data_IF_154971369920
#
_entry.id   IF_154971369920
#
_cell.length_a   1.000
_cell.length_b   1.000
_cell.length_c   1.000
_cell.angle_alpha   90.00
_cell.angle_beta   90.00
_cell.angle_gamma   90.00
#
_symmetry.space_group_name_H-M   'P 1'
#
loop_
_entity.id
_entity.type
_entity.pdbx_description
1 polymer ?
#
# COMPACT_ATOMS: atom_id res chain seq x y z
N UNK A 1 -18.66 -9.91 -2.39
CA UNK A 1 -18.39 -8.69 -3.41
C UNK A 1 -16.97 -8.63 -3.51
N UNK A 2 -16.37 -8.10 -4.99
CA UNK A 2 -15.13 -7.65 -5.05
C UNK A 2 -15.02 -6.91 -6.25
N UNK A 3 -14.19 -5.80 -6.22
CA UNK A 3 -13.72 -4.87 -7.27
C UNK A 3 -12.66 -5.62 -7.61
N UNK A 4 -12.50 -5.73 -8.87
CA UNK A 4 -11.03 -6.15 -9.85
C UNK A 4 -10.86 -5.17 -10.56
N UNK A 5 -9.47 -4.55 -11.15
CA UNK A 5 -9.22 -3.94 -12.33
C UNK A 5 -8.35 -4.96 -13.03
N UNK A 6 -8.08 -4.73 -14.75
CA UNK A 6 -7.31 -5.12 -15.63
C UNK A 6 -6.40 -4.01 -16.39
N UNK A 7 -5.12 -4.53 -16.21
CA UNK A 7 -4.09 -3.18 -17.22
C UNK A 7 -4.88 -2.55 -18.44
N UNK A 8 -6.08 -3.38 -19.16
CA UNK A 8 -6.78 -3.07 -20.21
C UNK A 8 -7.81 -2.06 -19.91
N UNK A 9 -7.73 -1.31 -18.53
CA UNK A 9 -8.69 -0.34 -18.11
C UNK A 9 -10.35 -0.80 -18.28
N UNK A 10 -9.98 -2.15 -17.70
CA UNK A 10 -11.55 -2.66 -17.60
C UNK A 10 -11.68 -3.02 -15.82
N UNK A 11 -12.59 -2.22 -15.30
CA UNK A 11 -12.67 -2.88 -13.64
C UNK A 11 -14.88 -3.43 -13.76
N UNK A 12 -13.80 -4.48 -13.03
CA UNK A 12 -15.19 -5.58 -13.10
C UNK A 12 -15.82 -5.41 -11.47
N UNK A 13 -17.09 -5.48 -11.10
CA UNK A 13 -17.22 -6.18 -9.94
C UNK A 13 -17.63 -7.76 -9.62
N UNK A 14 -17.64 -8.61 -8.91
CA UNK A 14 -17.75 -9.78 -8.78
C UNK A 14 -18.76 -10.24 -7.43
N UNK A 15 -19.59 -10.38 -7.69
CA UNK A 15 -20.57 -10.80 -6.64
C UNK A 15 -20.81 -12.66 -6.38
N UNK A 16 -21.02 -12.59 -4.83
CA UNK A 16 -21.24 -13.68 -4.63
C UNK A 16 -22.18 -13.88 -3.59
N UNK A 17 -23.45 -14.58 -4.14
CA UNK A 17 -24.95 -14.23 -3.55
C UNK A 17 -24.91 -15.23 -2.85
N UNK A 18 -24.42 -16.52 -2.19
CA UNK A 18 -24.64 -17.49 -1.40
C UNK A 18 -23.53 -17.55 -0.52
N UNK A 19 -22.82 -16.80 -0.67
CA UNK A 19 -21.68 -16.58 0.33
C UNK A 19 -20.82 -17.78 0.58
N UNK A 20 -20.18 -18.84 -0.66
CA UNK A 20 -19.93 -19.94 -0.03
C UNK A 20 -18.34 -19.49 -0.58
N UNK A 21 -17.99 -18.31 -0.91
CA UNK A 21 -16.49 -17.55 -1.44
C UNK A 21 -15.86 -18.04 -2.95
N UNK A 22 -17.06 -18.20 -3.49
CA UNK A 22 -17.21 -18.59 -4.90
C UNK A 22 -17.63 -17.13 -5.51
N UNK A 23 -17.31 -16.31 -6.95
CA UNK A 23 -18.15 -15.65 -7.60
C UNK A 23 -19.15 -16.40 -7.99
N UNK A 24 -20.76 -15.69 -8.31
CA UNK A 24 -21.99 -16.52 -9.10
C UNK A 24 -22.15 -15.27 -10.45
N UNK A 25 -21.46 -14.04 -10.32
CA UNK A 25 -21.61 -13.55 -11.25
C UNK A 25 -20.56 -12.18 -11.35
N UNK A 26 -20.40 -11.38 -12.53
CA UNK A 26 -19.78 -10.44 -12.93
C UNK A 26 -19.94 -9.33 -13.62
N UNK A 27 -20.27 -7.87 -13.47
CA UNK A 27 -20.69 -7.12 -13.93
C UNK A 27 -19.36 -6.35 -14.70
N UNK A 28 -19.79 -5.46 -15.81
CA UNK A 28 -18.44 -4.62 -16.24
C UNK A 28 -18.95 -3.16 -15.17
N UNK A 29 -18.25 -2.43 -14.24
CA UNK A 29 -18.74 -1.49 -13.56
C UNK A 29 -17.91 -0.16 -14.05
N UNK A 30 -16.87 -0.37 -14.83
CA UNK A 30 -16.01 0.87 -15.78
C UNK A 30 -15.41 0.31 -16.30
N UNK A 31 -15.13 1.38 -17.47
CA UNK A 31 -13.95 1.06 -19.02
C UNK A 31 -13.30 2.37 -19.45
N UNK A 32 -12.22 2.20 -20.02
CA UNK A 32 -11.29 3.26 -20.59
C UNK A 32 -10.46 3.95 -19.34
N UNK A 33 -10.12 3.80 -18.46
CA UNK A 33 -9.33 4.10 -17.40
C UNK A 33 -8.09 3.10 -17.48
N UNK A 34 -7.00 3.13 -18.21
CA UNK A 34 -5.84 2.28 -18.57
C UNK A 34 -5.03 2.32 -17.40
N UNK A 35 -4.25 0.80 -16.98
CA UNK A 35 -3.31 0.54 -15.74
C UNK A 35 -3.75 1.42 -14.41
N UNK A 36 -5.72 1.47 -13.71
CA UNK A 36 -6.03 1.33 -12.66
C UNK A 36 -5.16 0.88 -11.94
N UNK A 37 -4.67 0.53 -10.64
CA UNK A 37 -4.24 -0.26 -9.50
C UNK A 37 -4.92 -0.02 -8.80
N UNK A 38 -4.93 1.38 -7.97
CA UNK A 38 -5.38 1.47 -6.84
C UNK A 38 -7.48 1.63 -7.25
N UNK A 39 -8.31 1.05 -5.97
CA UNK A 39 -9.45 0.29 -5.86
C UNK A 39 -9.99 0.55 -4.70
N UNK A 40 -11.02 1.54 -4.68
CA UNK A 40 -11.08 1.73 -3.06
C UNK A 40 -13.37 2.27 -3.21
N UNK A 41 -13.75 0.79 -2.64
CA UNK A 41 -15.11 0.96 -2.16
C UNK A 41 -15.36 2.48 -1.25
N UNK A 42 -16.25 3.02 -1.38
CA UNK A 42 -16.33 4.42 -0.42
C UNK A 42 -18.10 3.73 -0.16
N UNK A 43 -18.90 3.15 0.84
CA UNK A 43 -19.49 3.37 1.23
C UNK A 43 -20.69 3.96 1.47
N UNK A 44 -20.18 5.14 1.99
CA UNK A 44 -21.13 5.92 2.63
C UNK A 44 -21.72 6.86 1.09
N UNK A 45 -20.83 6.99 0.14
CA UNK A 45 -21.94 7.75 -1.07
C UNK A 45 -21.96 6.63 -2.08
N UNK A 46 -22.05 4.69 -1.92
CA UNK A 46 -22.00 4.35 -3.22
C UNK A 46 -20.97 3.95 -3.93
N UNK A 47 -19.71 5.30 -3.87
CA UNK A 47 -18.99 5.70 -4.99
C UNK A 47 -17.60 4.45 -4.93
N UNK A 48 -16.79 4.47 -5.98
CA UNK A 48 -15.64 3.69 -6.13
C UNK A 48 -14.62 4.95 -6.77
N UNK A 49 -13.33 4.69 -5.66
CA UNK A 49 -12.38 5.77 -5.94
C UNK A 49 -11.30 4.66 -7.18
N UNK A 50 -11.05 4.89 -7.76
CA UNK A 50 -9.83 4.93 -8.70
C UNK A 50 -8.63 5.39 -8.51
N UNK A 51 -7.53 4.60 -8.45
CA UNK A 51 -6.22 5.42 -8.33
C UNK A 51 -5.30 4.83 -9.57
N UNK A 52 -4.65 5.73 -10.55
CA UNK A 52 -3.58 5.18 -11.24
C UNK A 52 -3.31 6.46 -12.30
N UNK A 53 -1.89 6.17 -12.70
CA UNK A 53 -0.96 7.09 -13.34
C UNK A 53 -1.01 8.84 -13.07
N UNK A 54 -0.99 8.99 -12.10
CA UNK A 54 -0.94 10.24 -11.67
C UNK A 54 -2.59 10.87 -11.22
N UNK A 55 -3.36 10.58 -11.27
CA UNK A 55 -4.72 10.39 -11.15
C UNK A 55 -5.42 9.77 -10.38
N UNK A 56 -6.05 10.24 -9.28
CA UNK A 56 -7.26 9.82 -8.20
C UNK A 56 -8.82 10.64 -8.32
N UNK A 57 -9.78 9.45 -9.31
CA UNK A 57 -10.68 9.61 -9.59
C UNK A 57 -11.60 8.97 -9.00
N UNK A 58 -12.99 9.48 -8.78
CA UNK A 58 -13.72 9.15 -7.48
C UNK A 58 -15.36 9.26 -8.65
N UNK A 59 -15.78 7.68 -8.66
CA UNK A 59 -16.92 7.27 -10.04
C UNK A 59 -18.21 6.96 -8.91
N UNK A 60 -19.26 7.26 -9.67
CA UNK A 60 -20.42 7.12 -9.20
C UNK A 60 -21.06 6.58 -10.11
N UNK A 61 -21.98 5.60 -9.61
CA UNK A 61 -23.77 4.77 -9.97
C UNK A 61 -24.94 5.45 -9.91
N UNK A 62 -25.13 6.30 -10.61
CA UNK A 62 -26.30 7.40 -10.80
C UNK A 62 -27.47 7.21 -10.59
N UNK A 63 -27.94 6.24 -11.73
CA UNK A 63 -28.90 5.00 -12.09
C UNK A 63 -28.99 3.63 -11.25
N UNK A 64 -28.04 3.26 -10.45
CA UNK A 64 -27.85 1.94 -9.63
C UNK A 64 -27.90 0.95 -9.98
N UNK A 65 -27.50 0.70 -11.76
CA UNK A 65 -27.74 -0.29 -12.52
C UNK A 65 -26.02 -1.18 -12.90
N UNK A 66 -24.98 -0.59 -11.28
CA UNK A 66 -24.08 -1.28 -11.20
C UNK A 66 -23.25 -1.41 -12.48
N UNK A 67 -22.93 0.10 -13.09
CA UNK A 67 -22.07 0.84 -13.50
C UNK A 67 -21.71 2.60 -13.37
N UNK A 68 -20.23 2.76 -13.51
CA UNK A 68 -20.05 3.92 -13.67
C UNK A 68 -20.89 4.98 -14.39
N UNK A 69 -21.52 6.08 -14.15
CA UNK A 69 -22.03 6.95 -15.04
C UNK A 69 -21.04 7.92 -14.62
N UNK A 70 -20.83 8.38 -13.91
CA UNK A 70 -19.85 9.89 -13.54
C UNK A 70 -18.68 10.00 -12.97
N UNK A 71 -17.65 10.68 -13.32
CA UNK A 71 -15.93 10.87 -12.82
C UNK A 71 -15.83 11.75 -12.24
N UNK A 72 -15.84 12.23 -11.01
CA UNK A 72 -15.18 12.60 -10.66
C UNK A 72 -13.33 12.68 -10.47
N UNK A 73 -12.70 13.95 -11.63
CA UNK A 73 -11.35 13.69 -11.24
C UNK A 73 -10.87 14.65 -9.80
N UNK A 74 -10.43 14.04 -8.46
CA UNK A 74 -9.66 14.84 -7.54
C UNK A 74 -8.49 15.24 -7.85
N UNK A 75 -8.03 14.41 -7.97
CA UNK A 75 -6.39 14.33 -7.97
C UNK A 75 -5.94 14.14 -9.48
N UNK A 76 -5.70 14.73 -10.58
CA UNK A 76 -4.33 14.91 -11.51
C UNK A 76 -3.50 15.46 -11.57
N UNK A 77 -2.58 14.78 -12.56
CA UNK A 77 -1.13 15.11 -12.87
C UNK A 77 0.05 14.82 -11.87
N UNK A 78 -0.46 14.03 -10.63
CA UNK A 78 0.56 13.91 -10.19
C UNK A 78 1.87 13.40 -11.11
N UNK A 79 3.66 13.01 -10.69
CA UNK A 79 4.16 12.81 -11.46
C UNK A 79 4.38 11.44 -10.99
N UNK A 80 4.27 10.68 -12.70
CA UNK A 80 4.25 9.21 -12.66
C UNK A 80 5.01 8.93 -13.73
N UNK A 81 5.65 7.59 -13.94
CA UNK A 81 6.80 7.19 -14.93
C UNK A 81 6.93 6.23 -15.02
N UNK A 82 8.02 5.40 -14.76
CA UNK A 82 8.14 4.17 -14.25
C UNK A 82 6.99 2.98 -13.57
N UNK A 83 7.00 4.01 -12.36
CA UNK A 83 6.11 3.63 -11.04
C UNK A 83 4.88 4.60 -11.24
N UNK A 84 3.86 4.49 -10.73
CA UNK A 84 2.91 5.31 -10.58
C UNK A 84 1.87 5.14 -9.01
N UNK A 85 0.90 6.02 -9.09
CA UNK A 85 0.08 5.57 -7.52
C UNK A 85 -0.53 4.08 -7.68
N UNK A 86 -0.31 3.76 -6.28
CA UNK A 86 -0.90 2.40 -6.46
C UNK A 86 -2.25 2.31 -5.21
N UNK A 87 -2.26 1.09 -4.57
CA UNK A 87 -3.37 0.44 -3.84
C UNK A 87 -3.84 2.07 -2.68
N UNK A 88 -5.29 2.17 -2.63
CA UNK A 88 -5.84 3.04 -2.20
C UNK A 88 -6.46 2.64 -0.68
N UNK A 89 -5.97 3.13 0.65
CA UNK A 89 -6.90 2.40 1.86
C UNK A 89 -7.45 3.71 2.63
N UNK A 90 -8.58 3.27 3.08
CA UNK A 90 -9.12 4.17 4.10
C UNK A 90 -8.30 4.23 5.58
N UNK A 91 -8.43 5.03 6.44
CA UNK A 91 -7.48 5.31 7.48
C UNK A 91 -8.68 4.17 8.73
N UNK A 92 -8.35 3.69 9.69
CA UNK A 92 -9.44 3.88 10.90
C UNK A 92 -10.01 4.96 11.29
N UNK A 93 -10.76 4.88 12.36
CA UNK A 93 -11.26 6.14 13.13
C UNK A 93 -11.06 5.57 14.24
N UNK A 94 -10.23 6.52 15.25
CA UNK A 94 -9.52 7.64 14.75
C UNK A 94 -8.67 7.18 13.75
N UNK A 95 -8.37 8.21 12.71
CA UNK A 95 -7.18 8.34 12.14
C UNK A 95 -5.66 7.76 13.04
N UNK A 96 -4.99 6.58 12.79
CA UNK A 96 -4.16 6.09 13.79
C UNK A 96 -2.53 6.99 14.05
N UNK A 97 -2.56 8.13 13.39
CA UNK A 97 -1.07 8.93 12.99
C UNK A 97 -1.63 10.26 14.12
N UNK A 98 -2.61 10.62 13.64
CA UNK A 98 -2.96 12.07 14.19
C UNK A 98 -4.07 12.18 14.92
N UNK A 99 -4.81 10.79 15.41
CA UNK A 99 -5.56 10.86 16.34
C UNK A 99 -7.53 11.53 15.70
N UNK A 100 -7.17 12.27 14.56
CA UNK A 100 -8.53 13.13 14.50
C UNK A 100 -10.16 11.92 14.39
N UNK A 101 -11.09 12.07 14.79
CA UNK A 101 -11.99 11.30 14.62
C UNK A 101 -12.75 11.99 13.45
N UNK A 102 -13.32 10.93 13.04
CA UNK A 102 -14.14 11.29 11.52
C UNK A 102 -13.61 12.03 10.61
N UNK A 103 -12.82 11.70 10.60
CA UNK A 103 -11.38 12.13 9.53
C UNK A 103 -11.59 11.05 8.60
N UNK A 104 -11.99 11.36 7.30
CA UNK A 104 -11.51 9.71 6.17
C UNK A 104 -10.30 10.41 5.10
N UNK A 105 -9.44 9.90 5.56
CA UNK A 105 -8.07 10.13 4.53
C UNK A 105 -8.06 8.56 3.47
N UNK A 106 -7.85 9.06 2.63
CA UNK A 106 -7.42 8.01 1.76
C UNK A 106 -5.73 7.99 1.63
N UNK A 107 -5.24 6.55 2.13
CA UNK A 107 -3.79 6.45 2.54
C UNK A 107 -3.18 6.22 1.01
N UNK A 108 -2.11 6.18 0.03
CA UNK A 108 -1.83 5.40 -0.86
C UNK A 108 -0.15 5.40 -1.14
N UNK A 109 0.12 5.01 -1.96
CA UNK A 109 2.01 4.71 -2.22
C UNK A 109 1.78 5.69 -4.12
N UNK A 110 2.42 6.22 -3.67
CA UNK A 110 2.76 7.35 -4.84
C UNK A 110 4.84 7.09 -5.50
N UNK A 111 4.92 5.94 -6.50
CA UNK A 111 6.72 5.35 -6.70
C UNK A 111 7.51 6.78 -7.37
N UNK A 112 8.37 6.24 -7.37
CA UNK A 112 9.52 6.80 -8.07
C UNK A 112 9.04 7.05 -9.52
N UNK A 113 9.54 7.83 -10.39
CA UNK A 113 9.65 8.05 -11.68
C UNK A 113 10.58 7.25 -12.80
N UNK A 114 11.63 6.94 -12.20
CA UNK A 114 12.90 5.98 -12.33
C UNK A 114 13.57 4.85 -11.38
N UNK A 115 14.15 4.12 -11.70
CA UNK A 115 14.63 3.55 -11.02
C UNK A 115 15.46 3.75 -10.02
N UNK A 116 15.98 4.96 -9.79
CA UNK A 116 16.87 5.25 -8.60
C UNK A 116 16.26 7.33 -8.80
N UNK A 117 15.65 7.74 -9.45
CA UNK A 117 15.20 8.78 -9.39
C UNK A 117 13.82 9.16 -8.91
N UNK A 118 13.94 9.81 -7.95
CA UNK A 118 12.51 10.34 -7.14
C UNK A 118 11.37 10.85 -7.77
N UNK A 119 11.55 11.71 -8.61
CA UNK A 119 10.87 12.27 -9.79
C UNK A 119 10.05 13.80 -9.21
N UNK A 120 9.88 13.63 -7.51
CA UNK A 120 9.42 15.03 -7.56
C UNK A 120 8.77 14.91 -5.69
N UNK A 121 8.75 16.26 -5.23
CA UNK A 121 8.52 16.26 -3.42
C UNK A 121 7.18 15.30 -2.96
N UNK A 122 6.29 14.58 -3.92
CA UNK A 122 5.36 13.58 -3.98
C UNK A 122 6.11 12.24 -4.18
N UNK A 123 6.86 12.03 -4.86
CA UNK A 123 7.42 10.91 -5.05
C UNK A 123 8.00 9.97 -4.17
N UNK A 124 8.24 8.82 -4.43
CA UNK A 124 8.69 7.82 -3.78
C UNK A 124 8.27 7.87 -2.11
N UNK A 125 6.99 8.22 -1.97
CA UNK A 125 6.08 8.58 -0.45
C UNK A 125 4.84 7.69 -0.31
N UNK A 126 5.10 7.51 0.72
CA UNK A 126 2.95 7.13 1.10
C UNK A 126 2.54 8.81 0.98
N UNK A 127 1.29 9.16 0.69
CA UNK A 127 0.88 10.22 0.67
C UNK A 127 -0.88 9.78 0.96
N UNK A 128 -1.53 11.08 1.66
CA UNK A 128 -3.25 10.58 2.58
C UNK A 128 -3.38 11.68 1.88
N UNK A 129 -4.93 11.71 1.89
CA UNK A 129 -6.05 12.68 1.06
C UNK A 129 -6.95 12.96 1.35
N UNK A 130 -7.73 14.21 2.12
CA UNK A 130 -8.86 13.89 2.68
C UNK A 130 -9.83 13.64 1.58
N UNK A 131 -10.92 12.59 2.44
CA UNK A 131 -12.30 12.33 1.60
C UNK A 131 -13.03 13.56 0.24
N UNK A 132 -12.87 14.16 1.08
CA UNK A 132 -13.74 16.20 0.14
C UNK A 132 -12.57 16.34 0.04
N UNK A 133 -11.05 16.20 -0.20
CA UNK A 133 -9.74 17.10 -0.87
C UNK A 133 -10.33 17.39 -2.42
N UNK A 134 -9.73 17.99 -2.75
CA UNK A 134 -9.59 18.34 -4.25
C UNK A 134 -7.86 18.95 -4.61
N UNK A 135 -7.20 17.96 -5.59
CA UNK A 135 -6.26 19.26 -6.19
C UNK A 135 -4.84 18.21 -5.30
N UNK A 136 -4.00 18.73 -5.75
CA UNK A 136 -2.34 18.22 -4.97
C UNK A 136 -2.53 19.10 -3.92
N UNK A 137 -2.26 20.23 -4.05
CA UNK A 137 -2.41 20.88 -2.64
C UNK A 137 -3.40 20.48 -1.20
N UNK A 138 -3.95 19.32 -1.27
CA UNK A 138 -4.49 18.86 0.14
C UNK A 138 -3.91 17.30 -0.06
N UNK A 139 -2.73 17.29 -0.17
CA UNK A 139 -1.86 16.24 -0.20
C UNK A 139 -0.85 16.43 0.66
N UNK A 140 -0.95 15.51 1.67
CA UNK A 140 0.14 15.22 2.63
C UNK A 140 0.93 13.97 2.64
N UNK A 141 2.30 14.31 3.04
CA UNK A 141 3.35 13.18 2.82
C UNK A 141 3.22 12.40 4.48
N UNK A 142 2.98 11.06 4.15
CA UNK A 142 3.03 10.04 5.53
C UNK A 142 4.37 9.88 5.90
N UNK A 143 5.32 9.23 4.15
CA UNK A 143 6.40 8.77 5.21
C UNK A 143 6.94 8.96 3.37
N UNK A 144 8.70 9.06 3.51
CA UNK A 144 9.31 9.28 2.02
C UNK A 144 10.53 8.45 1.78
N UNK A 145 11.09 8.44 0.83
CA UNK A 145 11.99 6.88 0.33
C UNK A 145 11.34 5.75 0.48
N UNK A 146 10.32 5.10 0.20
CA UNK A 146 9.53 4.32 -0.37
C UNK A 146 9.62 3.98 -1.94
N UNK A 147 10.43 3.18 -2.60
CA UNK A 147 10.88 3.08 -3.87
C UNK A 147 9.44 3.47 -5.08
N UNK A 148 8.70 2.42 -4.46
CA UNK A 148 7.74 1.57 -4.98
C UNK A 148 6.46 1.24 -4.15
N UNK A 149 5.98 1.92 -3.34
CA UNK A 149 4.93 1.27 -2.49
C UNK A 149 3.53 0.50 -3.27
N UNK A 150 3.38 -0.35 -3.41
CA UNK A 150 3.07 -1.07 -3.79
C UNK A 150 1.41 -1.26 -3.37
N UNK A 151 1.12 -1.93 -2.66
CA UNK A 151 0.28 -2.82 -1.33
C UNK A 151 0.15 -1.67 -0.21
N UNK A 152 -0.49 -1.31 0.47
CA UNK A 152 -0.70 -0.60 2.46
C UNK A 152 -1.83 -1.89 2.34
N UNK A 153 -1.99 -1.87 3.66
CA UNK A 153 -2.85 -2.34 4.51
C UNK A 153 -2.95 -1.53 5.90
N UNK A 154 -3.67 -1.42 6.60
CA UNK A 154 -3.89 -0.90 7.95
C UNK A 154 -4.22 -2.91 8.69
N UNK A 155 -3.44 -2.77 9.48
CA UNK A 155 -3.40 -3.98 10.60
C UNK A 155 -3.90 -3.37 11.96
N UNK A 156 -5.05 -3.93 12.44
CA UNK A 156 -5.40 -4.41 13.82
C UNK A 156 -4.28 -5.42 14.47
N UNK A 157 -3.22 -4.52 14.81
CA UNK A 157 -2.34 -5.63 15.45
C UNK A 157 -1.92 -5.56 17.24
N UNK A 158 -2.19 -6.51 17.72
CA UNK A 158 -2.07 -7.24 18.91
C UNK A 158 -0.30 -6.84 19.64
N UNK A 159 0.16 -5.59 20.43
CA UNK A 159 0.84 -5.04 20.97
C UNK A 159 0.40 -4.96 22.22
N UNK A 160 1.60 -5.69 22.88
CA UNK A 160 1.50 -6.02 24.79
C UNK A 160 0.40 -5.53 25.26
N UNK A 161 -0.87 -6.53 24.54
CA UNK A 161 -2.26 -6.64 24.85
C UNK A 161 -3.27 -6.12 24.84
N UNK A 162 -2.68 -4.74 23.79
CA UNK A 162 -3.38 -3.79 23.25
C UNK A 162 -3.25 -4.39 21.74
N UNK A 163 -4.58 -3.50 20.89
CA UNK A 163 -5.05 -3.71 19.66
C UNK A 163 -5.15 -2.31 19.12
N UNK A 164 -3.63 -2.54 18.54
CA UNK A 164 -3.55 -1.06 17.80
C UNK A 164 -3.47 -0.87 16.38
N UNK A 165 -3.94 -0.06 15.86
CA UNK A 165 -4.00 0.28 14.06
C UNK A 165 -2.60 0.58 13.43
N UNK A 166 -1.60 -0.45 13.06
CA UNK A 166 -1.02 -0.32 12.43
C UNK A 166 -0.45 -0.36 10.64
N UNK A 167 0.01 0.57 10.29
CA UNK A 167 0.00 0.83 8.15
C UNK A 167 1.35 -0.24 8.12
N UNK A 168 0.94 -0.76 7.14
CA UNK A 168 2.05 -1.54 6.64
C UNK A 168 2.42 -1.35 4.84
N UNK A 169 3.36 -1.52 4.45
CA UNK A 169 3.69 -0.90 2.74
C UNK A 169 4.23 -2.53 2.20
N UNK A 170 3.72 -2.95 1.17
CA UNK A 170 5.12 -3.47 0.22
C UNK A 170 5.28 -2.76 -0.73
N UNK A 171 6.89 -3.04 -1.07
CA UNK A 171 7.48 -2.06 -1.68
C UNK A 171 8.73 -3.23 -2.62
N UNK A 172 8.79 -2.38 -4.05
CA UNK A 172 9.50 -3.03 -4.33
C UNK A 172 10.83 -2.46 -4.98
N UNK A 173 11.91 -2.93 -4.84
CA UNK A 173 13.30 -3.40 -5.01
C UNK A 173 13.66 -2.69 -6.07
N UNK A 174 15.22 -1.89 -5.82
CA UNK A 174 15.83 -1.26 -7.27
C UNK A 174 16.42 -2.28 -8.32
N UNK A 175 15.80 -2.37 -9.61
CA UNK A 175 16.58 -3.28 -10.67
C UNK A 175 17.71 -3.42 -10.90
N UNK A 176 18.43 -2.41 -10.53
CA UNK A 176 19.94 -2.89 -10.92
C UNK A 176 20.88 -3.57 -10.04
N UNK A 177 20.31 -4.16 -8.82
CA UNK A 177 21.14 -4.36 -7.89
C UNK A 177 20.08 -5.76 -7.16
N UNK A 178 20.64 -6.46 -6.61
CA UNK A 178 19.96 -7.64 -5.59
C UNK A 178 19.32 -7.16 -4.13
N UNK A 179 19.58 -5.60 -4.19
CA UNK A 179 18.88 -5.23 -2.57
C UNK A 179 17.05 -5.83 -2.85
N UNK A 180 16.78 -6.03 -1.35
CA UNK A 180 15.56 -6.96 -1.18
C UNK A 180 14.05 -5.68 -1.77
N UNK A 181 13.08 -6.62 -2.14
CA UNK A 181 11.82 -5.81 -2.08
C UNK A 181 11.85 -6.11 -0.28
N UNK A 182 10.65 -5.16 0.14
CA UNK A 182 10.35 -4.93 1.19
C UNK A 182 9.12 -4.96 1.64
N UNK A 183 8.90 -5.09 2.89
CA UNK A 183 7.83 -5.09 3.65
C UNK A 183 8.05 -4.19 4.70
N UNK A 184 7.22 -3.00 4.88
CA UNK A 184 7.83 -1.77 5.98
C UNK A 184 6.53 -1.39 6.51
N UNK A 185 7.46 -0.74 7.97
CA UNK A 185 6.23 -0.67 8.87
C UNK A 185 5.94 0.90 8.83
N UNK A 186 4.74 1.82 8.42
CA UNK A 186 4.76 3.11 7.99
C UNK A 186 4.57 4.20 9.37
N UNK A 187 5.90 4.43 9.52
CA UNK A 187 5.75 5.43 10.80
C UNK A 187 5.10 6.62 10.19
N UNK A 188 4.69 7.58 11.25
CA UNK A 188 4.40 8.97 10.93
C UNK A 188 5.78 10.08 10.47
N UNK A 189 5.56 10.44 9.21
CA UNK A 189 6.97 11.63 9.57
C UNK A 189 8.67 10.72 8.86
N UNK A 190 8.67 9.09 8.45
CA UNK A 190 10.05 8.85 8.48
C UNK A 190 10.19 8.61 7.19
N UNK A 191 11.75 8.15 6.73
CA UNK A 191 12.24 7.99 5.64
C UNK A 191 12.32 6.57 5.55
N UNK A 192 12.28 5.74 4.64
CA UNK A 192 12.39 4.66 3.96
C UNK A 192 13.58 4.46 3.44
N UNK A 193 14.35 4.94 2.78
CA UNK A 193 15.99 4.87 2.44
C UNK A 193 16.20 5.17 1.02
N UNK A 194 15.13 4.69 0.47
CA UNK A 194 15.16 5.44 -1.13
C UNK A 194 15.20 6.17 -1.21
N UNK A 195 16.99 6.68 -2.48
CA UNK A 195 17.04 5.92 -3.45
C UNK A 195 18.11 5.03 -3.04
N UNK A 196 18.90 5.33 -1.47
CA UNK A 196 20.52 5.21 -1.29
C UNK A 196 20.45 3.75 -0.07
N UNK A 197 19.52 3.27 0.33
CA UNK A 197 19.67 2.53 1.84
C UNK A 197 18.40 1.48 1.38
N UNK A 198 18.82 0.07 1.44
CA UNK A 198 17.54 -0.87 1.45
C UNK A 198 17.91 -1.91 2.60
N UNK A 199 17.00 -2.54 2.51
CA UNK A 199 16.75 -3.99 3.17
C UNK A 199 16.70 -3.50 4.94
N UNK A 200 16.08 -4.62 5.31
CA UNK A 200 15.87 -4.57 7.11
C UNK A 200 17.36 -4.38 8.20
N UNK A 201 16.84 -2.96 8.69
CA UNK A 201 17.92 -2.79 9.34
C UNK A 201 18.27 -3.47 10.88
N UNK A 202 17.68 -4.22 11.35
CA UNK A 202 17.55 -5.23 12.65
C UNK A 202 18.91 -6.16 12.41
N UNK A 203 18.78 -6.18 11.33
CA UNK A 203 20.29 -7.07 11.06
C UNK A 203 21.60 -6.51 11.18
N UNK A 204 21.56 -5.61 11.21
CA UNK A 204 23.13 -3.97 10.69
C UNK A 204 23.61 -3.57 12.05
N UNK A 205 24.76 -3.64 12.23
CA UNK A 205 25.15 -3.41 13.28
C UNK A 205 24.93 -1.86 13.90
N UNK A 206 24.25 -1.55 15.13
CA UNK A 206 24.01 -0.55 15.52
C UNK A 206 24.46 1.19 15.14
N UNK A 207 25.13 1.17 14.69
CA UNK A 207 26.65 2.36 14.13
C UNK A 207 26.44 2.01 12.50
N UNK A 208 25.44 1.25 12.08
CA UNK A 208 25.89 1.41 10.31
C UNK A 208 24.75 1.82 9.53
N UNK A 209 23.35 2.31 10.21
CA UNK A 209 22.06 2.88 9.50
C UNK A 209 22.06 4.42 10.08
N UNK A 210 21.83 4.79 8.96
CA UNK A 210 21.49 6.59 9.19
C UNK A 210 20.78 6.54 9.93
N UNK A 211 20.83 7.83 10.78
CA UNK A 211 19.72 8.15 12.05
C UNK A 211 18.36 8.50 11.39
N UNK A 212 18.91 9.58 10.33
CA UNK A 212 18.02 10.55 9.83
C UNK A 212 18.42 10.61 8.20
N UNK A 213 17.50 10.68 7.23
CA UNK A 213 17.60 11.02 6.10
C UNK A 213 16.96 12.34 5.36
N UNK A 214 17.21 13.53 4.76
CA UNK A 214 16.68 14.75 4.66
C UNK A 214 15.50 14.99 5.74
N UNK A 215 16.45 15.19 6.56
CA UNK A 215 15.70 15.58 8.01
C UNK A 215 14.87 14.44 8.45
N UNK A 216 14.45 13.50 8.26
CA UNK A 216 13.50 12.60 8.86
C UNK A 216 14.01 11.31 9.29
N UNK A 217 13.42 10.65 10.54
CA UNK A 217 13.63 9.71 11.16
C UNK A 217 13.89 8.77 9.96
N UNK A 218 15.13 7.60 10.08
CA UNK A 218 15.20 6.29 8.94
C UNK A 218 14.51 5.24 9.83
N UNK A 219 13.52 4.42 8.97
CA UNK A 219 13.07 3.01 9.25
C UNK A 219 13.99 2.50 8.22
N UNK A 220 14.32 1.31 8.70
CA UNK A 220 14.60 -0.09 7.67
C UNK A 220 13.20 -0.56 7.59
N UNK A 221 13.26 -1.80 6.35
CA UNK A 221 12.35 -2.74 6.16
C UNK A 221 12.24 -3.66 7.71
N UNK A 222 11.22 -3.89 7.85
CA UNK A 222 11.35 -5.27 9.20
C UNK A 222 10.64 -6.71 8.35
N UNK A 223 10.93 -6.53 7.25
CA UNK A 223 10.59 -7.96 7.06
C UNK A 223 11.36 -7.74 5.50
N UNK A 224 12.77 -8.50 5.18
CA UNK A 224 13.08 -8.86 3.42
C UNK A 224 12.60 -9.79 2.50
N UNK A 225 11.84 -9.14 1.68
CA UNK A 225 11.27 -10.09 0.88
C UNK A 225 12.68 -10.35 -0.43
N UNK A 226 12.52 -11.61 -1.00
CA UNK A 226 13.33 -11.98 -2.01
C UNK A 226 13.87 -11.13 -3.48
N UNK A 227 15.08 -10.30 -3.76
CA UNK A 227 14.84 -9.09 -4.70
C UNK A 227 14.45 -9.79 -5.67
N UNK A 228 13.54 -8.56 -5.76
CA UNK A 228 13.07 -8.73 -7.67
C UNK A 228 11.83 -9.89 -7.53
N UNK A 229 11.12 -10.20 -6.78
CA UNK A 229 9.90 -10.72 -6.00
C UNK A 229 8.64 -10.07 -6.76
N UNK A 230 8.80 -8.79 -7.19
CA UNK A 230 7.53 -7.42 -7.25
C UNK A 230 6.58 -8.26 -6.08
N UNK A 231 7.00 -7.89 -4.60
CA UNK A 231 6.25 -7.18 -3.50
C UNK A 231 4.77 -6.21 -3.89
N UNK A 232 3.84 -6.76 -4.09
CA UNK A 232 2.45 -6.13 -4.71
C UNK A 232 1.10 -6.50 -3.96
N UNK A 233 0.84 -7.20 -3.19
CA UNK A 233 -0.08 -7.32 -2.49
C UNK A 233 0.61 -7.27 -1.31
N UNK A 234 -0.85 -7.06 -0.18
CA UNK A 234 -0.96 -6.79 1.47
C UNK A 234 -2.01 -7.51 2.06
N UNK A 235 -2.08 -8.09 3.01
CA UNK A 235 -3.60 -8.46 3.70
C UNK A 235 -3.36 -9.03 5.54
N UNK A 236 -3.74 -7.97 5.90
CA UNK A 236 -3.64 -8.56 7.16
C UNK A 236 -5.30 -9.39 7.47
N UNK A 237 -4.46 -10.34 8.54
CA UNK A 237 -5.99 -11.03 8.99
C UNK A 237 -6.03 -11.22 10.41
N UNK A 238 -7.24 -10.52 10.66
CA UNK A 238 -7.55 -10.53 12.45
C UNK A 238 -8.88 -11.45 12.59
N UNK A 239 -9.26 -12.22 11.74
CA UNK A 239 -10.24 -13.41 11.96
C UNK A 239 -9.84 -14.32 12.81
N UNK A 240 -11.08 -13.93 14.40
CA UNK A 240 -11.01 -15.01 15.43
C UNK A 240 -11.06 -16.57 15.16
N UNK A 241 -11.48 -16.40 13.62
CA UNK A 241 -12.01 -18.13 13.56
C UNK A 241 -10.82 -18.89 13.10
N UNK A 242 -9.94 -17.99 13.06
CA UNK A 242 -8.81 -18.78 12.52
C UNK A 242 -7.69 -18.95 13.49
N UNK A 243 -7.02 -19.90 13.18
CA UNK A 243 -5.68 -19.89 14.40
C UNK A 243 -4.75 -18.93 14.31
N UNK A 244 -4.51 -18.34 15.45
CA UNK A 244 -3.69 -17.20 15.92
C UNK A 244 -2.70 -17.08 15.40
N UNK A 245 -1.86 -18.36 14.78
CA UNK A 245 -0.96 -18.02 14.23
C UNK A 245 -0.99 -17.96 12.74
N UNK A 246 -2.12 -17.65 12.28
CA UNK A 246 -2.89 -17.43 10.77
C UNK A 246 -2.84 -16.10 11.01
N UNK A 247 -3.47 -14.98 11.80
CA UNK A 247 -4.06 -14.09 12.47
C UNK A 247 -2.88 -12.97 12.38
N UNK A 248 -2.19 -12.58 11.07
CA UNK A 248 -1.10 -12.15 11.06
C UNK A 248 -1.06 -11.36 9.17
N UNK A 249 0.28 -10.47 9.23
CA UNK A 249 0.01 -9.68 7.73
C UNK A 249 0.77 -11.08 6.61
N UNK A 250 0.17 -10.61 5.59
CA UNK A 250 0.51 -11.46 4.46
C UNK A 250 0.96 -10.61 3.29
N UNK A 251 1.98 -11.50 2.67
CA UNK A 251 2.68 -10.66 1.20
C UNK A 251 2.50 -11.52 0.20
N UNK A 252 1.33 -10.68 -1.25
CA UNK A 252 1.67 -11.27 -2.30
C UNK A 252 3.27 -10.69 -3.45
N UNK A 253 3.37 -12.15 -3.85
CA UNK A 253 4.47 -11.70 -4.64
C UNK A 253 4.03 -12.38 -6.23
N UNK A 254 4.09 -11.09 -6.84
CA UNK A 254 3.80 -10.86 -8.28
C UNK A 254 4.72 -11.94 -8.99
N UNK A 255 5.97 -12.40 -8.97
CA UNK A 255 7.26 -13.10 -9.06
C UNK A 255 8.07 -12.53 -10.11
N UNK A 256 9.49 -12.89 -10.95
CA UNK A 256 10.72 -11.98 -11.37
C UNK A 256 10.06 -11.46 -12.76
N UNK A 257 10.81 -10.54 -12.53
CA UNK A 257 10.41 -9.87 -14.27
C UNK A 257 11.98 -9.48 -15.00
N UNK A 258 13.25 -9.08 -14.31
CA UNK A 258 14.46 -8.39 -13.95
C UNK A 258 15.45 -9.36 -13.38
N UNK A 259 15.20 -10.64 -12.92
CA UNK A 259 16.41 -11.82 -12.51
C UNK A 259 16.74 -12.81 -13.41
N UNK A 260 17.54 -13.69 -13.32
CA UNK A 260 18.06 -14.98 -13.79
C UNK A 260 17.48 -15.96 -13.07
N UNK A 261 16.92 -15.89 -11.60
CA UNK A 261 16.44 -16.26 -10.81
C UNK A 261 15.22 -16.06 -10.72
N UNK A 262 14.21 -17.86 -10.99
CA UNK A 262 12.71 -17.40 -10.74
C UNK A 262 12.45 -17.58 -9.46
N UNK A 263 12.23 -15.98 -9.25
CA UNK A 263 10.81 -16.16 -7.93
C UNK A 263 9.75 -16.12 -8.41
N UNK A 264 8.99 -17.07 -7.56
CA UNK A 264 7.72 -18.02 -8.09
C UNK A 264 6.42 -16.57 -7.68
N UNK A 265 4.65 -16.88 -8.06
CA UNK A 265 3.61 -16.14 -7.91
C UNK A 265 3.57 -17.21 -6.57
N UNK A 266 4.27 -16.51 -5.24
CA UNK A 266 3.91 -16.87 -4.18
C UNK A 266 2.96 -15.70 -2.89
N UNK A 267 2.59 -16.40 -1.62
CA UNK A 267 2.09 -15.48 -0.82
C UNK A 267 2.71 -15.94 0.35
N UNK A 268 3.67 -14.87 1.16
CA UNK A 268 4.45 -15.47 2.15
C UNK A 268 3.42 -14.80 3.38
N UNK A 269 3.62 -15.51 4.52
CA UNK A 269 3.23 -15.33 5.48
C UNK A 269 4.42 -14.72 6.75
N UNK A 270 4.22 -13.36 7.00
CA UNK A 270 4.93 -12.86 8.17
C UNK A 270 4.78 -12.82 9.27
N UNK A 271 5.23 -13.42 10.62
CA UNK A 271 5.20 -13.36 11.50
C UNK A 271 5.52 -12.04 11.98
N UNK A 272 4.68 -11.18 13.08
CA UNK A 272 4.92 -10.05 13.45
C UNK A 272 5.72 -9.97 14.83
N UNK A 273 6.59 -9.74 15.17
CA UNK A 273 7.26 -9.49 16.65
C UNK A 273 7.22 -7.86 17.03
N UNK A 274 6.52 -7.41 18.09
CA UNK A 274 6.72 -6.00 18.48
C UNK A 274 8.56 -5.54 19.12
N UNK A 275 8.58 -4.40 18.06
CA UNK A 275 10.22 -4.16 18.77
C UNK A 275 10.10 -2.61 19.40
N UNK A 276 10.71 -2.47 20.54
CA UNK A 276 10.46 -1.13 21.03
C UNK A 276 12.06 -0.64 20.36
N UNK A 277 11.94 0.85 19.90
CA UNK A 277 13.09 1.53 18.90
C UNK A 277 13.51 2.97 19.70
N UNK A 278 14.65 3.72 19.77
CA UNK A 278 14.30 4.75 20.04
C UNK A 278 13.11 5.80 19.57
N UNK A 279 13.22 5.16 18.54
CA UNK A 279 11.94 6.35 17.39
C UNK A 279 10.41 5.46 17.48
N UNK A 280 10.39 4.63 18.65
CA UNK A 280 9.08 3.77 18.96
C UNK A 280 8.98 2.56 18.69
N UNK A 281 7.55 1.92 18.55
CA UNK A 281 7.29 0.81 18.12
C UNK A 281 7.68 0.58 16.48
N UNK A 282 8.12 -0.42 16.64
CA UNK A 282 8.36 -1.00 14.87
C UNK A 282 8.56 -2.56 14.93
N UNK A 283 8.25 -3.51 14.14
CA UNK A 283 7.55 -5.12 14.47
C UNK A 283 9.64 -5.63 13.64
N UNK A 284 9.64 -7.15 13.80
CA UNK A 284 10.36 -7.44 13.16
C UNK A 284 9.37 -8.45 12.38
N UNK A 285 9.54 -8.84 11.37
CA UNK A 285 9.18 -9.89 10.19
C UNK A 285 9.74 -11.20 10.28
N UNK A 286 9.30 -12.72 10.22
CA UNK A 286 9.92 -14.03 10.03
C UNK A 286 8.24 -14.43 9.58
N UNK A 287 9.59 -15.41 8.34
CA UNK A 287 8.51 -16.11 7.67
C UNK A 287 7.53 -17.09 8.68
N UNK A 288 6.63 -18.05 8.85
CA UNK A 288 5.84 -18.15 8.95
C UNK A 288 5.16 -19.25 8.71
#
# INVERSE_FOLDING_TARGET
DMLVSLQTGRIWWYSDSDGDGVYDERHLYATGLPEVVGLLYDAADGAVWLGGRGQLVRTFDDDQNGVADSYDVRIDGLPWGRHQNNTLVWNPDPDPFTGERGAHWIYFGLGSTEDLDVGGPYNAAILRFPRDGQGQDALEIVSKGNRNPYALVWGAVPVNGETTWQLFASENGPDFNDAPDEVNHIRWHHHYGFPTNFGATFELPADTAPAEIDGWPYSGAFYDVTAHASASGLAYVSNPAWPAAYQTLYVGLFGQVFSEEIVGHTVDRIMLTPIETDAGLTFRGEPS
#
